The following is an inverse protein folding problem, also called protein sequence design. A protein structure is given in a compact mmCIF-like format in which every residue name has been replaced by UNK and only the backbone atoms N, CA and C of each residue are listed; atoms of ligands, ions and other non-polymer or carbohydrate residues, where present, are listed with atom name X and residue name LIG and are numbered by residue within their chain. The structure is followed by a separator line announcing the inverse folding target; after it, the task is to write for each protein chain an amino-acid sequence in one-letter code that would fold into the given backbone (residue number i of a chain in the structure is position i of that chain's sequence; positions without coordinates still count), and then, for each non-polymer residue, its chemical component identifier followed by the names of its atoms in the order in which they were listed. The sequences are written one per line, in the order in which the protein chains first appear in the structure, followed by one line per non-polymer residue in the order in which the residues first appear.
data_IF_541797520095
#
_entry.id   IF_541797520095
#
_cell.length_a   1.000
_cell.length_b   1.000
_cell.length_c   1.000
_cell.angle_alpha   90.00
_cell.angle_beta   90.00
_cell.angle_gamma   90.00
#
_symmetry.space_group_name_H-M   'P 1'
#
loop_
_entity.id
_entity.type
_entity.pdbx_description
1 polymer ?
#
# COMPACT_ATOMS: atom_id res chain seq x y z
N UNK A 1 13.21 3.82 70.24
CA UNK A 1 14.76 3.19 69.14
C UNK A 1 13.84 1.94 67.83
N UNK A 2 13.86 2.57 66.58
CA UNK A 2 15.00 2.06 65.58
C UNK A 2 14.40 1.02 65.01
N UNK A 3 13.99 0.96 63.63
CA UNK A 3 14.05 1.44 62.68
C UNK A 3 13.34 1.41 61.39
N UNK A 4 13.03 1.65 60.10
CA UNK A 4 13.01 1.60 58.82
C UNK A 4 12.18 0.39 58.24
N UNK A 5 11.50 0.57 57.42
CA UNK A 5 11.67 0.96 56.03
C UNK A 5 10.44 1.30 55.05
N UNK A 6 10.87 2.17 53.86
CA UNK A 6 9.62 2.34 53.56
C UNK A 6 9.88 1.14 52.43
N UNK A 7 8.68 0.63 51.63
CA UNK A 7 9.03 -0.05 50.38
C UNK A 7 7.58 -0.35 49.68
N UNK A 8 7.81 0.80 48.84
CA UNK A 8 6.60 0.59 47.86
C UNK A 8 7.05 -0.78 46.34
N UNK A 9 5.94 -1.73 46.56
CA UNK A 9 5.85 -2.84 45.79
C UNK A 9 5.32 -2.63 44.34
N UNK A 10 5.40 -1.23 43.72
CA UNK A 10 5.80 -1.71 42.15
C UNK A 10 6.88 -2.71 41.46
N UNK A 11 6.42 -3.75 41.70
CA UNK A 11 7.65 -4.51 41.29
C UNK A 11 6.64 -5.24 39.64
N UNK A 12 7.27 -4.90 38.59
CA UNK A 12 7.77 -5.76 37.71
C UNK A 12 6.34 -6.15 36.64
N UNK A 13 6.27 -4.90 35.92
CA UNK A 13 5.83 -5.02 33.99
C UNK A 13 6.77 -5.19 33.37
N UNK A 14 7.12 -6.31 32.92
CA UNK A 14 8.64 -6.16 32.23
C UNK A 14 8.60 -5.38 31.02
N UNK A 15 9.10 -4.28 30.84
CA UNK A 15 8.78 -3.55 29.89
C UNK A 15 9.99 -4.76 28.41
N UNK A 16 9.12 -5.14 27.49
CA UNK A 16 9.96 -5.68 26.87
C UNK A 16 11.22 -4.70 25.20
N UNK A 17 11.86 -4.17 25.91
CA UNK A 17 12.24 -2.87 24.50
C UNK A 17 13.20 -4.15 23.93
N UNK A 18 12.31 -4.82 22.85
CA UNK A 18 12.82 -5.63 22.04
C UNK A 18 13.51 -4.80 20.64
N UNK A 19 14.61 -4.12 20.76
CA UNK A 19 15.70 -3.20 19.75
C UNK A 19 16.19 -4.35 19.01
N UNK A 20 15.36 -5.77 18.31
CA UNK A 20 16.17 -6.07 17.43
C UNK A 20 15.24 -7.24 16.47
N UNK A 21 14.49 -6.55 16.09
CA UNK A 21 14.24 -7.18 14.47
C UNK A 21 14.55 -5.74 13.60
N UNK A 22 16.38 -6.34 13.36
CA UNK A 22 16.90 -5.80 11.78
C UNK A 22 16.27 -6.86 11.17
N UNK A 23 15.35 -6.70 10.49
CA UNK A 23 14.69 -7.11 8.69
C UNK A 23 15.68 -7.90 7.79
N UNK A 24 16.06 -8.55 7.51
CA UNK A 24 16.80 -9.52 6.69
C UNK A 24 17.38 -8.23 5.62
N UNK A 25 18.55 -8.49 5.38
CA UNK A 25 19.50 -7.10 4.73
C UNK A 25 18.65 -7.38 2.90
N UNK A 26 17.87 -6.10 3.00
CA UNK A 26 18.02 -5.38 1.95
C UNK A 26 17.90 -3.89 2.66
N UNK A 27 18.74 -3.07 1.64
CA UNK A 27 19.06 -1.98 2.52
C UNK A 27 17.94 -0.57 2.53
N UNK A 28 17.85 0.04 3.50
CA UNK A 28 17.26 0.69 3.76
C UNK A 28 16.69 1.82 2.50
N UNK A 29 15.69 1.84 2.12
CA UNK A 29 15.61 2.38 0.94
C UNK A 29 15.78 3.83 0.90
N UNK A 30 15.97 4.67 1.92
CA UNK A 30 16.43 5.84 2.07
C UNK A 30 15.28 6.85 2.54
N UNK A 31 16.07 8.42 2.42
CA UNK A 31 14.56 9.35 2.22
C UNK A 31 13.53 9.37 1.61
N UNK A 32 12.43 9.54 2.32
CA UNK A 32 10.96 9.95 1.96
C UNK A 32 10.71 10.02 0.84
N UNK A 33 10.34 9.75 -0.35
CA UNK A 33 10.19 10.29 -1.45
C UNK A 33 8.70 9.99 -2.07
N UNK A 34 7.52 9.98 -1.15
CA UNK A 34 6.72 10.30 -1.22
C UNK A 34 6.01 11.26 -2.13
N UNK A 35 5.15 11.26 -2.77
CA UNK A 35 4.47 12.25 -3.50
C UNK A 35 3.35 13.07 -2.63
N UNK A 36 3.49 13.83 -1.89
CA UNK A 36 2.20 14.38 -0.84
C UNK A 36 1.20 15.22 -1.98
N UNK A 37 1.79 15.91 -2.66
CA UNK A 37 0.54 16.97 -2.84
C UNK A 37 0.70 17.08 -4.74
N UNK A 38 0.44 15.88 -5.04
CA UNK A 38 -0.28 15.21 -6.66
C UNK A 38 -1.65 15.80 -7.20
N UNK A 39 -2.19 16.00 -7.88
CA UNK A 39 -3.30 17.06 -8.51
C UNK A 39 -4.50 15.59 -8.21
N UNK A 40 -3.90 14.13 -8.56
CA UNK A 40 -4.38 13.10 -8.32
C UNK A 40 -5.19 12.67 -7.18
N UNK A 41 -4.60 13.29 -6.33
CA UNK A 41 -5.52 13.23 -4.70
C UNK A 41 -6.50 13.96 -4.81
N UNK A 42 -6.64 15.00 -5.51
CA UNK A 42 -7.80 16.05 -5.43
C UNK A 42 -9.21 15.11 -6.47
N UNK A 43 -9.21 14.32 -7.65
CA UNK A 43 -9.45 13.39 -7.71
C UNK A 43 -10.07 12.43 -7.16
N UNK A 44 -9.20 11.49 -6.54
CA UNK A 44 -9.12 10.32 -5.75
C UNK A 44 -10.25 10.68 -4.51
N UNK A 45 -10.01 12.08 -3.79
CA UNK A 45 -10.62 12.68 -2.38
C UNK A 45 -12.19 12.44 -3.05
N UNK A 46 -12.56 12.73 -4.59
CA UNK A 46 -14.10 12.52 -4.31
C UNK A 46 -14.93 11.09 -4.58
N UNK A 47 -13.91 10.18 -4.11
CA UNK A 47 -14.24 8.83 -4.02
C UNK A 47 -14.38 8.63 -2.81
N UNK A 48 -14.98 8.77 -1.22
CA UNK A 48 -14.59 8.47 -0.30
C UNK A 48 -15.20 7.22 0.45
N UNK A 49 -16.02 6.41 -0.51
CA UNK A 49 -16.19 4.90 0.03
C UNK A 49 -15.69 4.37 -1.10
N UNK A 50 -14.04 4.84 -1.64
CA UNK A 50 -13.44 3.83 -1.93
C UNK A 50 -12.69 2.89 -1.01
N UNK A 51 -12.19 1.53 -1.61
CA UNK A 51 -11.81 1.07 -0.27
C UNK A 51 -10.22 0.26 -1.34
N UNK A 52 -10.08 1.26 -2.31
CA UNK A 52 -8.63 1.36 -2.51
C UNK A 52 -7.67 2.76 -2.24
N UNK A 53 -6.94 2.14 -1.47
CA UNK A 53 -5.47 3.16 -1.36
C UNK A 53 -4.24 3.29 -2.50
N UNK A 54 -4.14 4.34 -2.58
CA UNK A 54 -2.94 5.11 -3.38
C UNK A 54 -2.34 5.72 -2.75
N UNK A 55 -0.57 4.91 -3.14
CA UNK A 55 0.29 6.54 -2.97
C UNK A 55 1.14 6.28 -3.92
N UNK A 56 1.84 7.37 -4.16
CA UNK A 56 2.52 8.58 -5.34
C UNK A 56 4.05 7.97 -4.36
N UNK A 57 4.94 7.57 -5.69
CA UNK A 57 6.07 7.62 -4.87
C UNK A 57 7.01 8.13 -6.36
N UNK A 58 8.08 9.24 -6.05
CA UNK A 58 9.17 9.72 -7.28
C UNK A 58 10.11 8.42 -6.96
N UNK A 59 10.39 8.82 -8.80
CA UNK A 59 12.09 7.47 -8.90
C UNK A 59 12.59 8.24 -9.69
N UNK A 60 13.68 7.93 -9.33
CA UNK A 60 15.16 8.97 -10.58
C UNK A 60 14.95 8.38 -11.47
N UNK A 61 14.98 9.19 -12.36
CA UNK A 61 14.27 9.12 -14.32
C UNK A 61 15.25 8.03 -14.65
N UNK A 62 14.62 7.08 -15.79
CA UNK A 62 15.41 5.93 -15.83
C UNK A 62 15.51 4.55 -15.18
N UNK A 63 15.08 4.74 -13.79
CA UNK A 63 14.70 3.37 -12.81
C UNK A 63 13.90 2.58 -13.07
N UNK A 64 14.03 1.60 -13.06
CA UNK A 64 12.72 0.39 -13.71
C UNK A 64 13.03 -0.69 -13.20
N UNK A 65 11.97 -1.67 -13.31
CA UNK A 65 11.96 -3.05 -12.91
C UNK A 65 11.66 -3.19 -11.54
N UNK A 66 11.71 -4.56 -11.29
CA UNK A 66 11.02 -5.18 -10.15
C UNK A 66 11.20 -4.32 -8.76
N UNK A 67 13.02 -4.21 -8.48
CA UNK A 67 13.61 -3.45 -6.97
C UNK A 67 13.12 -2.66 -7.16
N UNK A 68 12.91 -1.32 -7.82
CA UNK A 68 12.34 0.05 -7.64
C UNK A 68 10.87 -0.25 -7.12
N UNK A 69 10.01 -0.98 -8.20
CA UNK A 69 8.49 -1.50 -7.75
C UNK A 69 8.80 -1.85 -5.87
N UNK A 70 9.19 -2.88 -5.71
CA UNK A 70 9.39 -2.81 -4.29
C UNK A 70 9.79 -2.07 -3.24
N UNK A 71 10.74 -1.23 -3.35
CA UNK A 71 11.27 0.35 -2.88
C UNK A 71 9.88 1.35 -2.95
N UNK A 72 9.58 1.30 -3.71
CA UNK A 72 8.10 2.01 -4.20
C UNK A 72 7.23 1.41 -3.18
N UNK A 73 6.94 -0.17 -3.23
CA UNK A 73 6.01 -0.97 -1.69
C UNK A 73 6.42 -0.26 -0.30
N UNK A 74 7.56 -0.53 -0.21
CA UNK A 74 8.00 0.10 0.83
C UNK A 74 7.72 0.87 1.75
N UNK A 75 8.04 1.98 0.80
CA UNK A 75 8.02 3.31 1.48
C UNK A 75 6.43 3.35 1.37
N UNK A 76 5.38 3.10 0.25
CA UNK A 76 4.46 2.85 0.78
C UNK A 76 4.06 2.46 2.02
N UNK A 77 3.82 1.77 2.49
CA UNK A 77 3.93 0.73 3.70
C UNK A 77 4.31 1.75 4.39
N UNK A 78 5.28 2.26 4.45
CA UNK A 78 5.80 3.21 5.92
C UNK A 78 4.45 4.50 6.04
N UNK A 79 4.23 5.01 4.96
CA UNK A 79 2.93 6.22 4.77
C UNK A 79 1.87 5.72 4.96
N UNK A 80 1.33 4.67 4.41
CA UNK A 80 -0.25 3.87 5.14
C UNK A 80 -0.36 3.15 5.74
N UNK A 81 1.20 2.38 6.40
CA UNK A 81 0.51 1.60 7.94
C UNK A 81 1.28 2.48 8.78
N UNK A 82 0.43 3.56 9.15
CA UNK A 82 0.96 4.21 10.12
C UNK A 82 -0.23 5.45 10.42
N UNK A 83 -0.69 5.08 11.28
CA UNK A 83 -1.93 6.23 12.03
C UNK A 83 -1.58 7.98 12.09
N UNK A 84 -1.78 9.07 12.75
CA UNK A 84 -2.14 10.24 12.51
C UNK A 84 -0.76 10.85 13.44
N UNK A 85 -0.60 9.53 14.80
CA UNK A 85 0.54 9.98 15.76
C UNK A 85 1.80 9.67 15.16
N UNK A 86 1.80 8.74 13.63
CA UNK A 86 2.67 7.94 13.23
C UNK A 86 2.86 6.32 13.68
N UNK A 87 2.18 5.73 14.75
CA UNK A 87 2.45 4.47 15.05
C UNK A 87 2.06 3.27 13.86
N UNK A 88 2.64 2.41 13.92
CA UNK A 88 2.12 1.06 13.28
C UNK A 88 1.01 0.81 13.36
N UNK A 89 0.44 0.72 12.58
CA UNK A 89 -1.41 0.06 12.56
C UNK A 89 -1.51 -1.78 12.14
N UNK A 90 -0.76 -1.60 10.99
CA UNK A 90 -0.20 -2.81 10.63
C UNK A 90 1.16 -3.94 10.68
N UNK A 91 1.37 -4.83 11.03
CA UNK A 91 2.27 -5.62 10.93
C UNK A 91 3.06 -5.81 9.28
N UNK A 92 4.08 -5.90 9.04
CA UNK A 92 4.58 -6.19 7.76
C UNK A 92 5.92 -6.90 7.60
N UNK A 93 6.05 -7.59 6.68
CA UNK A 93 7.40 -8.56 6.59
C UNK A 93 7.53 -7.89 4.65
N UNK A 94 7.60 -6.89 4.46
CA UNK A 94 7.98 -6.46 2.78
C UNK A 94 8.98 -7.64 1.72
N UNK A 95 10.10 -8.48 2.73
CA UNK A 95 11.23 -8.88 1.88
C UNK A 95 10.18 -10.36 1.60
N UNK A 96 9.19 -10.79 2.52
CA UNK A 96 8.52 -11.86 1.71
C UNK A 96 7.13 -11.44 0.98
N UNK A 97 7.35 -9.98 0.23
CA UNK A 97 7.02 -9.98 -1.08
C UNK A 97 7.56 -10.33 -1.95
N UNK A 98 6.41 -10.88 -2.67
CA UNK A 98 7.08 -11.37 -4.09
C UNK A 98 5.84 -11.24 -5.13
N UNK A 99 6.49 -10.91 -6.38
CA UNK A 99 6.14 -10.12 -7.66
C UNK A 99 5.57 -10.82 -9.56
N UNK A 100 4.96 -10.56 -10.00
CA UNK A 100 4.98 -11.15 -11.21
C UNK A 100 4.80 -9.93 -11.67
N UNK A 101 5.51 -9.73 -12.98
CA UNK A 101 4.91 -8.73 -13.64
C UNK A 101 4.07 -8.52 -14.70
N UNK A 102 2.69 -7.87 -14.89
CA UNK A 102 1.42 -8.14 -15.42
C UNK A 102 1.72 -7.35 -16.91
N UNK A 103 1.04 -7.26 -17.72
CA UNK A 103 0.69 -6.31 -18.92
C UNK A 103 -0.64 -5.17 -18.13
N UNK A 104 -0.26 -3.82 -18.72
CA UNK A 104 -1.15 -2.83 -18.79
C UNK A 104 -2.51 -3.16 -19.36
N UNK A 105 -2.86 -4.24 -20.31
CA UNK A 105 -4.04 -4.79 -20.34
C UNK A 105 -4.66 -5.73 -19.12
N UNK A 106 -4.03 -6.04 -18.32
CA UNK A 106 -4.23 -6.81 -17.82
C UNK A 106 -4.56 -6.40 -16.28
N UNK A 107 -3.88 -4.95 -16.18
CA UNK A 107 -3.73 -3.92 -15.04
C UNK A 107 -5.65 -3.42 -15.19
N UNK A 108 -5.93 -3.36 -16.37
CA UNK A 108 -7.14 -2.36 -16.94
C UNK A 108 -8.32 -3.24 -17.13
N UNK A 109 -8.07 -4.48 -16.99
CA UNK A 109 -8.87 -5.84 -17.55
C UNK A 109 -10.32 -5.26 -16.73
N UNK A 110 -11.60 -5.54 -17.85
CA UNK A 110 -12.90 -5.87 -16.90
C UNK A 110 -12.68 -6.30 -15.82
N UNK A 111 -14.06 -5.88 -15.41
CA UNK A 111 -14.69 -7.32 -14.03
C UNK A 111 -15.11 -8.67 -14.12
N UNK A 112 -14.27 -9.32 -14.13
CA UNK A 112 -14.51 -10.59 -14.19
C UNK A 112 -14.50 -11.47 -12.73
N UNK A 113 -15.64 -12.57 -13.22
CA UNK A 113 -16.02 -13.63 -11.67
C UNK A 113 -15.29 -14.40 -11.84
N UNK A 114 -14.80 -14.13 -10.05
CA UNK A 114 -13.39 -15.06 -9.40
C UNK A 114 -12.52 -15.07 -8.93
N UNK A 115 -11.69 -13.64 -9.70
CA UNK A 115 -10.43 -12.91 -9.73
C UNK A 115 -10.90 -11.73 -9.25
N UNK A 116 -10.07 -10.92 -7.91
CA UNK A 116 -9.95 -9.65 -7.50
C UNK A 116 -9.11 -9.20 -8.92
N UNK A 117 -9.72 -8.10 -9.27
CA UNK A 117 -8.89 -7.17 -10.06
C UNK A 117 -8.95 -5.63 -10.02
N UNK A 118 -8.06 -4.73 -10.13
CA UNK A 118 -7.96 -3.41 -9.80
C UNK A 118 -9.19 -2.80 -10.05
N UNK A 119 -10.45 -2.65 -11.44
CA UNK A 119 -11.69 -2.37 -11.63
C UNK A 119 -12.82 -3.37 -10.20
N UNK A 120 -12.42 -4.36 -10.30
CA UNK A 120 -13.04 -4.98 -9.30
C UNK A 120 -13.28 -4.07 -7.84
N UNK A 121 -11.78 -3.90 -7.24
CA UNK A 121 -11.52 -3.45 -6.31
C UNK A 121 -12.11 -1.77 -5.88
N UNK A 122 -12.49 -1.17 -7.10
CA UNK A 122 -12.64 0.05 -7.51
C UNK A 122 -14.20 -0.17 -7.55
N UNK A 123 -14.72 -0.87 -8.03
CA UNK A 123 -16.32 -0.57 -8.37
C UNK A 123 -18.07 -1.61 -7.74
N UNK A 124 -16.66 -2.98 -7.21
CA UNK A 124 -17.64 -3.53 -6.18
C UNK A 124 -16.71 -3.86 -4.59
N UNK A 125 -16.89 -3.15 -3.92
CA UNK A 125 -16.30 -3.33 -2.74
C UNK A 125 -17.47 -4.15 -1.97
N UNK A 126 -17.09 -4.68 -0.90
CA UNK A 126 -18.30 -5.75 -0.29
C UNK A 126 -19.50 -4.69 0.16
N UNK A 127 -19.32 -3.55 0.85
CA UNK A 127 -20.39 -2.17 0.57
C UNK A 127 -20.92 -2.27 -0.93
N UNK A 128 -22.17 -1.48 -1.28
CA UNK A 128 -22.49 -0.53 -2.10
C UNK A 128 -21.62 0.90 -2.21
N UNK A 129 -20.94 0.98 -3.46
CA UNK A 129 -20.30 2.79 -3.63
C UNK A 129 -21.02 3.23 -4.61
N UNK A 130 -21.54 2.67 -5.76
CA UNK A 130 -22.16 3.40 -6.50
C UNK A 130 -21.45 3.83 -7.76
N UNK A 131 -20.16 3.68 -7.62
CA UNK A 131 -19.14 4.13 -8.45
C UNK A 131 -19.54 3.63 -10.04
N UNK A 132 -19.20 4.05 -10.90
CA UNK A 132 -19.61 3.77 -12.23
C UNK A 132 -18.09 3.40 -12.86
N UNK A 133 -17.85 2.90 -14.25
CA UNK A 133 -16.66 2.84 -14.71
C UNK A 133 -16.12 3.98 -15.45
N UNK A 134 -17.29 5.58 -15.74
CA UNK A 134 -16.93 6.65 -16.14
C UNK A 134 -15.73 7.05 -14.73
N UNK A 135 -16.31 6.55 -13.41
CA UNK A 135 -15.56 7.07 -12.19
C UNK A 135 -13.98 7.10 -12.27
N UNK A 136 -14.20 5.66 -12.72
CA UNK A 136 -12.88 4.72 -13.05
C UNK A 136 -11.48 4.82 -13.79
N UNK A 137 -12.52 5.43 -15.05
CA UNK A 137 -11.77 5.99 -16.26
C UNK A 137 -11.30 7.50 -15.30
N UNK A 138 -11.41 7.77 -14.78
CA UNK A 138 -11.54 9.61 -14.62
C UNK A 138 -10.31 9.71 -13.58
N UNK A 139 -10.59 8.39 -12.30
CA UNK A 139 -9.20 8.25 -11.48
C UNK A 139 -8.12 7.41 -12.33
N UNK A 140 -7.96 6.70 -13.13
CA UNK A 140 -7.00 6.58 -13.88
C UNK A 140 -6.55 7.67 -14.64
N UNK A 141 -7.18 8.41 -15.36
CA UNK A 141 -6.73 9.61 -16.23
C UNK A 141 -6.16 10.15 -15.34
N UNK A 142 -6.63 10.45 -13.64
CA UNK A 142 -5.38 11.53 -13.15
C UNK A 142 -4.36 10.58 -12.63
N UNK A 143 -3.97 10.00 -12.11
CA UNK A 143 -2.74 9.16 -12.24
C UNK A 143 -2.16 8.54 -13.28
N UNK A 144 -2.40 8.68 -14.47
CA UNK A 144 -1.72 8.75 -15.72
C UNK A 144 -2.20 9.60 -16.73
N UNK A 145 -2.24 10.59 -16.94
CA UNK A 145 -2.36 11.92 -17.71
C UNK A 145 -1.40 11.86 -18.72
N UNK A 146 -0.69 10.74 -19.20
CA UNK A 146 -0.34 11.12 -20.42
C UNK A 146 -0.38 9.40 -20.80
N UNK A 147 -1.55 9.03 -20.86
CA UNK A 147 -2.03 7.91 -21.26
C UNK A 147 -0.94 6.53 -20.31
N UNK A 148 -1.16 5.54 -21.22
CA UNK A 148 -0.99 4.14 -20.88
C UNK A 148 0.11 2.92 -21.37
N UNK A 149 1.19 3.49 -22.10
CA UNK A 149 1.55 3.21 -23.08
C UNK A 149 3.03 3.23 -22.35
N UNK A 150 3.96 3.96 -22.00
CA UNK A 150 5.03 3.91 -20.72
C UNK A 150 4.55 3.09 -19.53
N UNK A 151 3.37 2.71 -19.05
CA UNK A 151 3.46 2.06 -17.95
C UNK A 151 4.45 0.74 -17.89
N UNK A 152 4.93 0.18 -16.34
CA UNK A 152 5.14 -1.04 -16.37
C UNK A 152 4.53 -1.35 -14.95
N UNK A 153 4.06 -2.67 -15.02
CA UNK A 153 3.38 -3.09 -13.79
C UNK A 153 3.72 -4.18 -12.91
N UNK A 154 3.60 -4.22 -11.60
CA UNK A 154 3.95 -5.64 -11.04
C UNK A 154 2.76 -5.98 -9.90
N UNK A 155 2.11 -7.32 -10.03
CA UNK A 155 1.74 -7.98 -8.99
C UNK A 155 1.89 -8.42 -7.89
N UNK A 156 1.86 -7.97 -6.76
CA UNK A 156 2.39 -8.49 -5.58
C UNK A 156 1.30 -9.47 -5.03
N UNK A 157 2.27 -10.79 -4.03
CA UNK A 157 1.73 -11.51 -3.22
C UNK A 157 1.26 -10.63 -2.14
N UNK A 158 0.19 -11.25 -1.05
CA UNK A 158 -0.37 -10.44 -0.07
C UNK A 158 -0.43 -11.03 0.53
N UNK A 159 0.19 -12.00 1.27
CA UNK A 159 0.88 -12.82 2.62
C UNK A 159 1.38 -12.68 3.97
N UNK A 160 1.90 -11.21 3.37
CA UNK A 160 3.40 -10.77 3.98
C UNK A 160 3.59 -9.65 4.99
N UNK A 161 1.67 -8.84 4.84
CA UNK A 161 1.51 -7.83 6.01
C UNK A 161 -0.38 -8.11 5.88
N UNK A 162 -0.16 -8.07 7.48
CA UNK A 162 -1.88 -7.75 8.29
C UNK A 162 -2.87 -6.97 7.15
N UNK A 163 -2.39 -6.03 7.17
CA UNK A 163 -3.25 -5.22 6.13
C UNK A 163 -4.02 -6.27 5.43
N UNK A 164 -3.74 -7.14 4.74
CA UNK A 164 -4.32 -8.35 3.95
C UNK A 164 -5.72 -8.82 4.26
N UNK A 165 -5.64 -9.24 5.75
CA UNK A 165 -6.09 -10.37 6.50
C UNK A 165 -7.32 -10.39 6.35
N UNK A 166 -8.20 -9.29 6.45
CA UNK A 166 -9.47 -8.98 6.15
C UNK A 166 -9.88 -9.20 4.80
N UNK A 167 -9.26 -9.09 3.28
CA UNK A 167 -9.24 -9.03 2.57
C UNK A 167 -9.22 -10.48 2.38
N UNK A 168 -8.19 -11.36 2.52
CA UNK A 168 -8.24 -12.74 1.94
C UNK A 168 -9.24 -13.70 2.74
N UNK A 169 -10.03 -13.47 3.89
CA UNK A 169 -10.77 -14.05 4.26
C UNK A 169 -12.54 -13.84 3.64
N UNK A 170 -12.53 -12.80 2.95
CA UNK A 170 -14.06 -12.20 2.90
C UNK A 170 -14.03 -12.07 0.95
N UNK A 171 -13.32 -10.85 0.76
CA UNK A 171 -13.70 -10.59 -0.32
C UNK A 171 -12.63 -10.42 -1.30
N UNK A 172 -11.86 -10.37 -1.23
CA UNK A 172 -10.42 -10.72 -1.80
C UNK A 172 -9.32 -9.70 -1.56
N UNK A 173 -7.96 -9.07 -1.98
CA UNK A 173 -6.59 -8.45 -1.91
C UNK A 173 -5.80 -8.14 -3.07
N UNK A 174 -5.67 -7.02 -3.61
CA UNK A 174 -4.93 -6.25 -4.54
C UNK A 174 -4.09 -5.73 -4.47
N UNK A 175 -2.67 -5.85 -4.34
CA UNK A 175 -1.81 -5.25 -4.46
C UNK A 175 -0.77 -4.99 -5.34
N UNK A 176 -0.60 -3.97 -6.11
CA UNK A 176 -0.09 -3.50 -7.59
C UNK A 176 0.82 -2.17 -7.25
N UNK A 177 1.62 -2.23 -8.25
CA UNK A 177 2.98 -1.03 -8.52
C UNK A 177 2.84 -1.04 -9.99
N UNK A 178 2.68 0.74 -9.95
CA UNK A 178 2.96 1.20 -11.27
C UNK A 178 3.76 1.58 -11.55
N UNK A 179 4.72 1.62 -12.73
CA UNK A 179 5.49 2.99 -12.93
C UNK A 179 5.08 3.18 -14.35
N UNK A 180 4.93 5.00 -14.03
CA UNK A 180 4.87 5.61 -15.24
C UNK A 180 6.47 6.29 -15.78
N UNK A 181 6.60 5.85 -16.75
CA UNK A 181 7.42 6.27 -17.24
C UNK A 181 7.82 7.92 -17.68
N UNK A 182 7.06 8.24 -17.95
CA UNK A 182 6.56 10.11 -18.20
C UNK A 182 6.66 10.57 -17.26
N UNK A 183 6.77 10.29 -15.70
CA UNK A 183 6.19 11.33 -14.81
C UNK A 183 7.50 11.01 -13.89
N UNK A 184 8.17 9.70 -14.22
CA UNK A 184 9.37 9.79 -12.83
C UNK A 184 8.56 8.49 -11.86
N UNK A 185 7.62 8.19 -12.03
CA UNK A 185 6.64 7.54 -10.14
C UNK A 185 5.83 6.75 -10.74
N UNK A 186 5.81 6.26 -9.12
CA UNK A 186 5.03 4.67 -9.01
C UNK A 186 3.77 5.05 -8.43
N UNK A 187 2.96 4.67 -8.60
CA UNK A 187 1.51 4.29 -7.97
C UNK A 187 1.38 3.25 -7.39
N UNK A 188 1.43 3.03 -5.84
CA UNK A 188 1.21 1.85 -5.21
C UNK A 188 -0.37 1.91 -5.24
N UNK A 189 -1.07 0.93 -5.30
CA UNK A 189 -2.48 0.84 -5.56
C UNK A 189 -2.38 -0.66 -4.34
N UNK A 190 -3.41 -0.61 -3.58
CA UNK A 190 -3.56 -1.64 -2.56
C UNK A 190 -5.37 -1.80 -1.85
N UNK A 191 -5.42 -2.90 -1.77
CA UNK A 191 -6.98 -2.93 -1.31
C UNK A 191 -7.08 -4.15 -1.08
N UNK A 192 -7.41 -4.52 0.54
CA UNK A 192 -8.16 -5.15 1.26
C UNK A 192 -9.50 -4.11 2.30
N UNK A 193 -10.59 -5.61 2.26
CA UNK A 193 -11.85 -5.28 2.50
C UNK A 193 -12.50 -6.40 3.12
N UNK A 194 -13.67 -5.74 4.31
CA UNK A 194 -14.50 -6.99 4.52
C UNK A 194 -15.67 -6.07 5.10
N UNK A 195 -16.80 -6.71 4.61
CA UNK A 195 -18.63 -6.03 4.69
C UNK A 195 -18.75 -5.26 6.29
#
# INVERSE_FOLDING_TARGET
MASGDNNDSRKNRTVYSDDRYVIGKEEDPGTDIIIENDPAYDVIALYPDSVVDYCLVEVAPGCHGRNEHWMALVQACRKLFVDADGEAVWHYDAAKADAVQISVAELFAPVADGKMNYRKAFLRPPYPNGYTDADFDRVNAALFPNGTDSLEVYEWTTGWSEYFDEGHEWWGTLCLTVLDKTLDRIVVIMASATD
#
